data_IF_381878739584
#
_entry.id   IF_381878739584
#
_cell.length_a   1.000
_cell.length_b   1.000
_cell.length_c   1.000
_cell.angle_alpha   90.00
_cell.angle_beta   90.00
_cell.angle_gamma   90.00
#
_symmetry.space_group_name_H-M   'P 1'
#
loop_
_entity.id
_entity.type
_entity.pdbx_description
1 polymer ?
#
# COMPACT_ATOMS: atom_id res chain seq x y z
N UNK A 1 -6.20 -4.81 14.52
CA UNK A 1 -5.02 -3.90 14.00
C UNK A 1 -4.93 -2.88 14.72
N UNK A 2 -3.87 -2.02 14.75
CA UNK A 2 -3.76 -1.09 15.91
C UNK A 2 -4.22 -0.06 14.78
N UNK A 3 -5.61 0.66 15.45
CA UNK A 3 -5.92 2.51 14.65
C UNK A 3 -5.28 3.29 15.20
N UNK A 4 -4.02 3.67 15.49
CA UNK A 4 -3.41 4.56 15.57
C UNK A 4 -2.32 4.56 14.50
N UNK A 5 -1.74 3.17 14.75
CA UNK A 5 -0.77 3.30 13.45
C UNK A 5 -1.67 2.67 12.21
N UNK A 6 -2.63 3.02 11.98
CA UNK A 6 -3.74 2.67 10.32
C UNK A 6 -3.73 3.87 10.04
N UNK A 7 -4.41 4.98 11.23
CA UNK A 7 -4.46 6.02 11.00
C UNK A 7 -3.66 7.18 10.74
N UNK A 8 -1.97 7.23 10.94
CA UNK A 8 -0.99 7.38 10.98
C UNK A 8 -0.59 7.35 9.74
N UNK A 9 -0.15 5.94 8.96
CA UNK A 9 0.02 5.83 7.86
C UNK A 9 -0.60 6.14 6.91
N UNK A 10 -2.40 6.12 7.06
CA UNK A 10 -3.16 6.75 6.10
C UNK A 10 -3.09 8.35 6.19
N UNK A 11 -2.79 8.97 7.19
CA UNK A 11 -2.34 10.70 6.94
C UNK A 11 -1.06 10.70 6.03
N UNK A 12 -0.46 10.01 6.89
CA UNK A 12 1.18 10.19 6.10
C UNK A 12 0.94 9.90 4.52
N UNK A 13 0.42 8.54 3.96
CA UNK A 13 -0.03 8.72 2.39
C UNK A 13 -0.52 9.49 1.62
N UNK A 14 -1.71 9.71 2.32
CA UNK A 14 -2.84 10.82 1.65
C UNK A 14 -1.74 12.16 1.44
N UNK A 15 -0.93 12.76 2.09
CA UNK A 15 -0.40 13.62 2.24
C UNK A 15 0.81 13.72 1.14
N UNK A 16 1.69 12.57 1.13
CA UNK A 16 2.72 12.59 0.55
C UNK A 16 2.86 11.72 -0.77
N UNK A 17 1.61 11.13 -0.98
CA UNK A 17 1.66 10.38 -1.90
C UNK A 17 0.01 10.85 -2.56
N UNK A 18 -0.46 11.77 -2.92
CA UNK A 18 -2.01 12.50 -3.59
C UNK A 18 -2.33 11.71 -4.87
N UNK A 19 -1.50 10.91 -4.97
CA UNK A 19 -1.92 10.03 -6.34
C UNK A 19 -3.10 8.81 -6.12
N UNK A 20 -2.67 8.57 -4.92
CA UNK A 20 -3.68 7.12 -3.88
C UNK A 20 -5.19 7.58 -4.34
N UNK A 21 -5.77 7.31 -4.69
CA UNK A 21 -7.45 7.52 -4.58
C UNK A 21 -8.16 6.83 -3.70
N UNK A 22 -7.76 5.53 -2.92
CA UNK A 22 -8.18 4.82 -2.05
C UNK A 22 -7.12 3.94 -1.44
N UNK A 23 -7.42 4.19 0.39
CA UNK A 23 -6.79 3.95 1.45
C UNK A 23 -7.37 3.43 2.10
N UNK A 24 -7.20 2.26 2.59
CA UNK A 24 -7.99 1.33 3.44
C UNK A 24 -7.15 -0.21 4.19
N UNK A 25 -7.89 -0.41 5.30
CA UNK A 25 -7.82 -1.67 5.54
C UNK A 25 -8.02 -2.98 4.51
N UNK A 26 -6.91 -3.95 4.77
CA UNK A 26 -7.06 -4.83 3.51
C UNK A 26 -7.87 -5.86 3.59
N UNK A 27 -9.57 -5.79 3.51
CA UNK A 27 -10.54 -7.08 3.83
C UNK A 27 -11.02 -7.59 2.71
N UNK A 28 -9.53 -7.83 1.75
CA UNK A 28 -9.82 -9.01 0.62
C UNK A 28 -10.68 -8.42 -0.81
N UNK A 29 -10.81 -6.85 -0.53
CA UNK A 29 -11.19 -6.45 -1.49
C UNK A 29 -11.20 -6.45 -3.35
N UNK A 30 -10.01 -6.43 -3.49
CA UNK A 30 -9.43 -7.60 -4.43
C UNK A 30 -9.55 -8.80 -5.37
N UNK A 31 -10.15 -9.35 -3.80
CA UNK A 31 -10.15 -10.75 -4.34
C UNK A 31 -11.63 -11.55 -4.78
N UNK A 32 -11.90 -10.44 -6.03
CA UNK A 32 -13.41 -10.83 -6.80
C UNK A 32 -13.32 -11.30 -8.24
N UNK A 33 -14.69 -12.19 -8.37
CA UNK A 33 -14.70 -12.89 -9.38
C UNK A 33 -14.56 -11.96 -10.35
N UNK A 34 -14.33 -12.64 -11.56
CA UNK A 34 -13.89 -11.52 -13.22
C UNK A 34 -14.61 -10.79 -13.20
N UNK A 35 -16.23 -11.15 -13.13
CA UNK A 35 -17.38 -10.26 -13.47
C UNK A 35 -17.65 -9.43 -12.27
N UNK A 36 -17.05 -9.23 -11.34
CA UNK A 36 -16.71 -8.27 -10.34
C UNK A 36 -16.08 -7.02 -10.29
N UNK A 37 -15.82 -5.90 -10.29
CA UNK A 37 -15.52 -4.84 -10.24
C UNK A 37 -15.11 -4.81 -8.42
N UNK A 38 -14.25 -4.72 -8.09
CA UNK A 38 -13.59 -3.98 -6.68
C UNK A 38 -13.84 -3.32 -6.29
N UNK A 39 -14.37 -2.98 -4.70
CA UNK A 39 -15.26 -2.18 -4.12
C UNK A 39 -14.10 -0.84 -3.58
N UNK A 40 -13.55 -0.92 -4.46
CA UNK A 40 -11.88 0.22 -3.96
C UNK A 40 -11.53 1.49 -5.38
N UNK A 41 -11.53 2.55 -5.40
CA UNK A 41 -10.98 3.05 -6.52
C UNK A 41 -9.44 3.31 -6.70
N UNK A 42 -8.91 3.32 -7.81
CA UNK A 42 -7.68 2.91 -8.31
C UNK A 42 -6.89 4.06 -9.13
N UNK A 43 -5.24 4.27 -8.29
CA UNK A 43 -4.76 3.85 -7.60
C UNK A 43 -5.18 3.33 -6.33
N UNK A 44 -4.75 2.21 -5.85
CA UNK A 44 -5.20 2.23 -4.49
C UNK A 44 -4.30 1.65 -3.72
N UNK A 45 -4.36 1.87 -2.20
CA UNK A 45 -3.34 1.05 -1.17
C UNK A 45 -4.66 0.22 -0.20
N UNK A 46 -4.23 -0.86 0.14
CA UNK A 46 -4.44 -1.59 1.18
C UNK A 46 -3.58 -2.05 2.33
N UNK A 47 -3.97 -1.91 3.41
CA UNK A 47 -3.01 -2.22 4.65
C UNK A 47 -3.14 -3.05 5.35
N UNK A 48 -2.68 -4.04 5.61
CA UNK A 48 -2.77 -5.05 6.53
C UNK A 48 -1.63 -5.29 7.93
N UNK A 49 -1.86 -5.24 9.01
CA UNK A 49 -1.07 -4.83 9.99
C UNK A 49 -0.74 -6.09 10.89
N UNK A 50 0.20 -6.68 10.98
CA UNK A 50 -0.08 -8.14 11.75
C UNK A 50 1.16 -7.82 12.88
N UNK A 51 0.93 -8.88 14.23
CA UNK A 51 1.81 -8.88 15.04
C UNK A 51 2.67 -10.19 14.98
N UNK A 52 3.89 -9.56 14.62
CA UNK A 52 5.00 -10.68 14.40
C UNK A 52 5.84 -11.18 15.93
N UNK A 53 5.88 -10.45 16.61
CA UNK A 53 6.43 -10.78 17.85
C UNK A 53 6.16 -9.57 19.24
N UNK A 54 6.54 -10.24 20.47
CA UNK A 54 6.45 -9.75 21.31
C UNK A 54 7.34 -9.59 22.60
N UNK A 55 7.95 -9.06 23.26
CA UNK A 55 9.29 -9.38 24.57
C UNK A 55 8.53 -8.37 25.65
N UNK A 56 8.70 -8.48 26.63
CA UNK A 56 9.09 -7.84 27.69
C UNK A 56 10.22 -6.98 27.89
N UNK A 57 10.32 -6.14 28.03
CA UNK A 57 11.59 -5.42 27.85
C UNK A 57 11.95 -5.02 29.15
N UNK A 58 10.85 -4.59 30.15
CA UNK A 58 10.43 -4.25 31.77
C UNK A 58 9.50 -4.87 32.18
N UNK A 59 9.31 -4.95 33.50
CA UNK A 59 7.71 -5.55 33.94
C UNK A 59 6.55 -4.49 33.40
N UNK A 60 6.90 -2.94 32.65
CA UNK A 60 6.23 -1.84 32.35
C UNK A 60 6.27 -1.66 30.93
N UNK A 61 7.55 -2.12 29.99
CA UNK A 61 7.26 -2.28 28.55
C UNK A 61 7.67 -3.21 28.05
N UNK A 62 7.13 -3.36 26.75
CA UNK A 62 6.75 -4.37 25.64
C UNK A 62 7.65 -3.95 24.32
N UNK A 63 7.93 -4.95 23.80
CA UNK A 63 8.72 -4.30 22.39
C UNK A 63 7.72 -5.73 21.73
N UNK A 64 6.91 -4.44 20.51
CA UNK A 64 6.32 -5.45 19.43
C UNK A 64 6.34 -5.03 18.12
N UNK A 65 7.21 -6.33 17.89
CA UNK A 65 6.97 -6.24 15.98
C UNK A 65 5.54 -6.25 15.38
N UNK A 66 5.80 -5.76 14.55
CA UNK A 66 4.48 -5.57 13.69
C UNK A 66 5.31 -6.12 12.30
N UNK A 67 4.43 -6.66 11.55
CA UNK A 67 4.83 -6.71 9.58
C UNK A 67 3.76 -5.77 9.36
N UNK A 68 3.67 -4.71 8.40
CA UNK A 68 2.74 -4.07 7.76
C UNK A 68 3.04 -4.39 6.39
N UNK A 69 2.09 -4.65 5.71
CA UNK A 69 2.15 -5.28 4.25
C UNK A 69 1.14 -4.18 3.17
N UNK A 70 1.91 -3.37 2.27
CA UNK A 70 0.74 -2.03 1.77
C UNK A 70 1.10 -2.87 0.53
N UNK A 71 -0.74 -3.23 0.34
CA UNK A 71 -0.63 -3.82 -1.33
C UNK A 71 -1.48 -2.52 -2.15
N UNK A 72 -0.51 -2.20 -2.99
CA UNK A 72 -0.87 -1.33 -4.25
C UNK A 72 -1.53 -1.56 -5.75
N UNK A 73 -2.60 -1.61 -5.75
CA UNK A 73 -3.06 -1.81 -6.92
C UNK A 73 -3.52 -0.90 -7.82
N UNK A 74 -3.29 -0.99 -9.55
CA UNK A 74 -3.56 0.11 -10.19
C UNK A 74 -4.73 -0.55 -11.93
N UNK A 75 -5.22 0.76 -12.11
CA UNK A 75 -5.95 0.26 -12.97
C UNK A 75 -5.47 -0.34 -14.65
N UNK A 76 -5.37 -1.04 -15.13
CA UNK A 76 -5.14 -1.76 -16.68
C UNK A 76 -4.01 -0.40 -17.15
N UNK A 77 -3.00 0.12 -17.48
CA UNK A 77 -2.66 1.27 -18.28
C UNK A 77 -2.03 0.63 -19.82
N UNK A 78 -1.99 -0.45 -20.12
CA UNK A 78 -1.13 -0.73 -21.45
C UNK A 78 -0.33 -2.17 -21.16
N UNK A 79 0.36 -2.95 -22.65
CA UNK A 79 0.89 -3.62 -22.07
C UNK A 79 2.39 -3.14 -21.61
N UNK A 80 3.39 -3.94 -20.78
CA UNK A 80 4.55 -3.24 -19.95
C UNK A 80 5.44 -4.68 -20.70
N UNK A 81 5.41 -5.77 -21.85
CA UNK A 81 5.97 -6.28 -22.24
C UNK A 81 7.19 -5.97 -22.99
N UNK A 82 8.88 -5.96 -23.22
CA UNK A 82 9.65 -6.05 -23.49
C UNK A 82 9.82 -5.63 -25.09
N UNK A 83 8.74 -5.57 -25.67
CA UNK A 83 8.71 -5.60 -27.13
C UNK A 83 7.41 -4.57 -27.17
N UNK A 84 6.84 -4.14 -26.73
CA UNK A 84 5.45 -3.32 -26.38
C UNK A 84 6.10 -2.07 -27.10
N UNK A 85 5.00 -0.90 -27.85
CA UNK A 85 5.37 0.51 -28.31
C UNK A 85 5.76 0.81 -26.68
N UNK A 86 6.96 1.91 -27.03
CA UNK A 86 7.82 2.53 -26.29
C UNK A 86 6.64 3.15 -25.46
N UNK A 87 5.44 4.29 -26.05
CA UNK A 87 4.46 5.16 -25.14
C UNK A 87 4.00 4.73 -24.51
N UNK A 88 3.57 3.29 -24.80
CA UNK A 88 2.15 2.03 -24.36
C UNK A 88 3.08 1.42 -23.07
N UNK A 89 4.10 1.43 -23.51
CA UNK A 89 4.89 0.07 -22.06
C UNK A 89 5.34 1.56 -20.85
N UNK A 90 5.49 2.58 -21.16
CA UNK A 90 6.16 3.64 -20.41
C UNK A 90 4.88 4.09 -19.38
N UNK A 91 3.77 4.10 -20.02
CA UNK A 91 2.32 4.31 -19.46
C UNK A 91 2.01 3.51 -18.48
N UNK A 92 2.22 1.82 -18.90
CA UNK A 92 2.20 1.18 -18.31
C UNK A 92 2.99 0.83 -16.80
N UNK A 93 4.52 0.70 -17.25
CA UNK A 93 5.35 0.94 -16.29
C UNK A 93 5.12 2.49 -15.10
N UNK A 94 4.30 3.26 -15.03
CA UNK A 94 4.14 4.40 -14.42
C UNK A 94 3.53 3.85 -13.17
N UNK A 95 3.06 3.27 -12.88
CA UNK A 95 2.66 2.53 -11.44
C UNK A 95 4.09 2.43 -10.57
N UNK A 96 5.11 2.16 -11.48
CA UNK A 96 6.66 2.10 -10.36
C UNK A 96 6.87 3.23 -9.61
N UNK A 97 6.80 4.45 -10.03
CA UNK A 97 6.94 5.92 -9.62
C UNK A 97 5.87 6.19 -8.63
N UNK A 98 4.61 5.49 -8.15
CA UNK A 98 3.72 5.54 -7.13
C UNK A 98 4.58 4.93 -6.06
N UNK A 99 5.27 3.52 -6.46
CA UNK A 99 5.66 2.40 -5.55
C UNK A 99 6.97 3.06 -4.91
N UNK A 100 7.73 4.15 -5.84
CA UNK A 100 8.86 4.56 -5.40
C UNK A 100 8.50 5.58 -4.17
N UNK A 101 7.71 6.47 -4.67
CA UNK A 101 7.30 7.32 -3.57
C UNK A 101 6.08 6.46 -2.15
N UNK A 102 5.82 5.85 -1.93
CA UNK A 102 5.08 4.78 -0.72
C UNK A 102 6.32 4.70 -0.29
N UNK A 103 6.87 3.60 -0.35
CA UNK A 103 8.40 3.47 -0.04
C UNK A 103 9.57 4.89 0.56
N UNK A 104 9.60 5.91 -0.17
CA UNK A 104 10.34 6.57 0.17
C UNK A 104 9.31 7.40 1.70
N UNK A 105 8.66 7.44 1.23
CA UNK A 105 7.64 8.40 2.92
C UNK A 105 7.52 7.92 3.64
N UNK A 106 8.13 6.32 3.45
CA UNK A 106 7.74 6.07 5.04
C UNK A 106 9.09 5.19 5.53
N UNK A 107 10.17 4.66 4.49
CA UNK A 107 11.46 4.80 4.88
C UNK A 107 11.82 6.21 5.86
N UNK A 108 12.20 5.65 6.96
CA UNK A 108 12.72 6.30 8.47
C UNK A 108 12.02 7.14 9.00
N UNK A 109 10.63 6.79 8.28
CA UNK A 109 9.18 7.96 9.13
C UNK A 109 9.21 7.23 10.67
N UNK A 110 8.97 8.34 11.59
CA UNK A 110 8.25 8.04 12.49
C UNK A 110 6.98 8.14 13.15
N UNK A 111 6.38 7.29 13.89
CA UNK A 111 4.71 7.81 13.71
C UNK A 111 4.27 8.63 15.18
#
# INVERSE_FOLDING_TARGET
MNKDIFVALCDRLEKEVPSLRWIDEDLGQLNVGNSTRPAVDFPCCLIDIEYSGCRDLTDLCQLVDLKITLKLAFPYQGESYSKAPEKVREKALGRYAVVSKVHDCLQGWTA
#
